data_IF_446681098713
#
_entry.id   IF_446681098713
#
_cell.length_a   1.000
_cell.length_b   1.000
_cell.length_c   1.000
_cell.angle_alpha   90.00
_cell.angle_beta   90.00
_cell.angle_gamma   90.00
#
_symmetry.space_group_name_H-M   'P 1'
#
loop_
_entity.id
_entity.type
_entity.pdbx_description
1 polymer ?
#
# COMPACT_ATOMS: atom_id res chain seq x y z
N UNK A 1 -40.48 -36.55 32.57
CA UNK A 1 -40.12 -35.85 31.16
C UNK A 1 -40.82 -34.51 30.83
N UNK A 2 -41.08 -33.63 32.07
CA UNK A 2 -42.29 -32.57 31.22
C UNK A 2 -41.70 -31.36 31.61
N UNK A 3 -40.48 -31.35 32.37
CA UNK A 3 -39.76 -29.81 32.93
C UNK A 3 -38.79 -29.48 31.48
N UNK A 4 -38.45 -30.44 30.79
CA UNK A 4 -37.68 -29.74 29.49
C UNK A 4 -38.59 -29.57 28.55
N UNK A 5 -40.19 -29.47 28.33
CA UNK A 5 -40.61 -29.05 27.38
C UNK A 5 -41.10 -27.47 27.96
N UNK A 6 -41.39 -27.29 28.88
CA UNK A 6 -42.01 -26.00 29.40
C UNK A 6 -40.76 -24.86 29.06
N UNK A 7 -39.48 -25.25 29.41
CA UNK A 7 -38.21 -24.91 29.06
C UNK A 7 -37.94 -24.19 27.56
N UNK A 8 -37.87 -25.10 26.57
CA UNK A 8 -38.23 -24.99 25.19
C UNK A 8 -39.22 -23.90 24.58
N UNK A 9 -40.64 -24.50 25.38
CA UNK A 9 -41.90 -23.38 24.98
C UNK A 9 -41.31 -21.93 25.37
N UNK A 10 -40.74 -21.71 26.48
CA UNK A 10 -39.98 -20.49 27.16
C UNK A 10 -39.37 -19.56 25.89
N UNK A 11 -38.12 -20.59 25.67
CA UNK A 11 -37.16 -19.95 24.72
C UNK A 11 -38.15 -19.77 23.50
N UNK A 12 -38.40 -20.43 22.60
CA UNK A 12 -39.39 -19.54 21.57
C UNK A 12 -40.02 -18.85 21.45
N UNK A 13 -40.77 -18.39 22.65
CA UNK A 13 -41.95 -16.88 22.86
C UNK A 13 -40.44 -16.16 23.32
N UNK A 14 -39.82 -16.31 23.65
CA UNK A 14 -38.40 -14.93 23.89
C UNK A 14 -38.00 -14.87 22.64
N UNK A 15 -37.95 -15.89 21.80
CA UNK A 15 -37.26 -15.50 20.28
C UNK A 15 -38.20 -14.74 19.96
N UNK A 16 -39.43 -15.07 19.67
CA UNK A 16 -40.39 -14.01 18.73
C UNK A 16 -41.13 -13.12 18.78
N UNK A 17 -40.76 -12.48 20.61
CA UNK A 17 -41.28 -11.04 20.69
C UNK A 17 -39.51 -10.41 20.63
N UNK A 18 -38.73 -10.83 20.60
CA UNK A 18 -37.11 -9.89 19.90
C UNK A 18 -37.19 -9.85 18.44
N UNK A 19 -37.86 -10.19 17.56
CA UNK A 19 -38.41 -10.13 15.94
C UNK A 19 -38.73 -8.98 15.64
N UNK A 20 -38.41 -8.06 16.63
CA UNK A 20 -39.31 -6.61 15.89
C UNK A 20 -38.39 -5.62 16.54
N UNK A 21 -37.12 -5.53 16.99
CA UNK A 21 -35.92 -4.86 16.72
C UNK A 21 -35.18 -5.07 15.96
N UNK A 22 -34.86 -4.14 14.59
CA UNK A 22 -33.70 -4.10 13.68
C UNK A 22 -32.54 -3.85 14.12
N UNK A 23 -31.73 -5.19 14.71
CA UNK A 23 -30.44 -5.32 14.68
C UNK A 23 -29.86 -4.99 13.46
N UNK A 24 -29.62 -3.52 13.56
CA UNK A 24 -28.66 -3.40 12.51
C UNK A 24 -27.10 -3.70 12.64
N UNK A 25 -26.89 -4.79 12.67
CA UNK A 25 -25.38 -5.59 12.52
C UNK A 25 -24.42 -4.61 11.59
N UNK A 26 -23.94 -3.46 12.04
CA UNK A 26 -22.79 -3.19 11.23
C UNK A 26 -22.10 -4.15 10.66
N UNK A 27 -22.07 -4.55 9.21
CA UNK A 27 -20.80 -5.46 8.68
C UNK A 27 -19.70 -4.83 8.77
N UNK A 28 -19.43 -3.10 8.62
CA UNK A 28 -18.55 -2.82 9.16
C UNK A 28 -17.96 -2.20 9.82
N UNK A 29 -16.41 -2.55 11.06
CA UNK A 29 -16.28 -1.77 12.11
C UNK A 29 -16.14 -0.54 12.29
N UNK A 30 -16.31 0.50 13.35
CA UNK A 30 -15.99 2.02 12.93
C UNK A 30 -15.06 1.79 13.37
N UNK A 31 -14.96 3.38 12.37
CA UNK A 31 -13.25 3.77 12.59
C UNK A 31 -12.33 3.50 12.64
N UNK A 32 -12.64 4.20 14.41
CA UNK A 32 -11.72 4.13 15.31
C UNK A 32 -11.39 2.65 15.89
N UNK A 33 -12.62 1.47 15.87
CA UNK A 33 -11.86 0.05 15.90
C UNK A 33 -11.38 -0.57 14.72
N UNK A 34 -11.66 -0.13 13.67
CA UNK A 34 -10.69 -0.96 12.39
C UNK A 34 -9.19 -0.24 12.54
N UNK A 35 -9.13 0.53 12.90
CA UNK A 35 -7.66 1.39 13.23
C UNK A 35 -6.51 0.32 14.38
N UNK A 36 -7.39 -0.29 14.73
CA UNK A 36 -6.78 -1.14 16.16
C UNK A 36 -6.31 -2.70 15.54
N UNK A 37 -7.19 -3.23 14.17
CA UNK A 37 -7.90 -4.68 13.52
C UNK A 37 -6.55 -4.31 12.33
N UNK A 38 -5.56 -3.17 11.81
CA UNK A 38 -5.28 -3.05 11.01
C UNK A 38 -3.71 -2.39 11.44
N UNK A 39 -3.24 -3.48 12.89
CA UNK A 39 -1.98 -3.12 13.33
C UNK A 39 -1.15 -3.44 11.79
N UNK A 40 -0.94 -2.24 11.05
CA UNK A 40 0.45 -2.61 10.56
C UNK A 40 1.46 -2.44 11.26
N UNK A 41 1.99 -3.44 11.21
CA UNK A 41 3.55 -3.69 12.38
C UNK A 41 4.89 -2.59 11.00
N UNK A 42 4.93 -2.01 11.62
CA UNK A 42 5.81 -0.95 11.43
C UNK A 42 7.12 -1.77 11.35
N UNK A 43 7.23 -1.84 10.54
CA UNK A 43 8.30 -2.91 10.21
C UNK A 43 10.08 -1.63 10.71
N UNK A 44 10.85 -2.28 11.31
CA UNK A 44 11.62 -2.02 12.31
C UNK A 44 11.68 -0.46 11.83
N UNK A 45 11.62 -0.02 13.67
CA UNK A 45 11.51 1.41 14.13
C UNK A 45 12.33 1.53 15.81
N UNK A 46 13.07 1.77 15.81
CA UNK A 46 13.92 2.06 16.94
C UNK A 46 12.68 3.07 18.59
N UNK A 47 13.28 3.34 19.32
CA UNK A 47 11.99 3.82 20.28
C UNK A 47 11.84 5.37 19.78
N UNK A 48 10.86 5.68 18.86
CA UNK A 48 10.14 6.94 18.71
C UNK A 48 11.00 7.85 17.85
N UNK A 49 11.52 6.30 16.72
CA UNK A 49 11.76 6.76 15.51
C UNK A 49 11.45 7.61 14.64
N UNK A 50 9.64 7.33 14.37
CA UNK A 50 8.71 8.22 13.23
C UNK A 50 8.83 9.46 13.94
N UNK A 51 9.64 9.90 15.28
CA UNK A 51 9.30 11.19 15.37
C UNK A 51 10.14 11.64 14.53
N UNK A 52 11.62 11.70 14.13
CA UNK A 52 12.47 11.46 13.15
C UNK A 52 12.33 12.08 12.17
N UNK A 53 12.07 13.33 11.37
CA UNK A 53 11.84 13.17 9.95
C UNK A 53 12.97 12.86 9.15
N UNK A 54 11.86 12.03 8.06
CA UNK A 54 12.38 11.51 7.12
C UNK A 54 14.09 11.68 6.38
N UNK A 55 15.19 10.52 6.14
CA UNK A 55 16.11 10.57 5.81
C UNK A 55 16.72 9.38 5.09
N UNK A 56 16.93 9.93 4.01
CA UNK A 56 17.47 8.98 2.89
C UNK A 56 18.23 8.11 3.49
N UNK A 57 19.32 8.14 3.85
CA UNK A 57 20.83 7.48 4.69
C UNK A 57 20.09 6.51 5.38
N UNK A 58 19.83 7.04 6.28
CA UNK A 58 19.41 6.48 7.82
C UNK A 58 18.11 5.34 7.63
N UNK A 59 17.18 5.32 6.98
CA UNK A 59 16.22 4.76 6.37
C UNK A 59 16.05 3.93 5.20
N UNK A 60 16.62 3.98 4.19
CA UNK A 60 16.80 3.06 3.01
C UNK A 60 18.22 2.74 2.66
N UNK A 61 19.50 3.32 3.08
CA UNK A 61 20.77 3.23 2.66
C UNK A 61 21.57 2.14 4.31
N UNK A 62 21.28 2.40 5.43
CA UNK A 62 21.63 1.93 6.21
C UNK A 62 20.63 0.50 6.59
N UNK A 63 19.51 1.08 6.31
CA UNK A 63 18.23 0.31 6.76
C UNK A 63 17.29 -0.27 5.24
N UNK A 64 16.06 -1.12 5.49
CA UNK A 64 14.88 -1.57 4.42
C UNK A 64 13.71 -0.52 4.33
N UNK A 65 14.13 0.47 4.01
CA UNK A 65 12.97 1.23 3.75
C UNK A 65 11.27 0.41 3.13
N UNK A 66 10.61 0.85 3.48
CA UNK A 66 8.89 0.87 2.53
C UNK A 66 8.35 1.78 1.51
N UNK A 67 7.82 1.91 0.49
CA UNK A 67 7.47 2.43 0.29
C UNK A 67 6.68 3.87 0.54
N UNK A 68 5.95 3.48 1.41
CA UNK A 68 5.51 5.01 2.81
C UNK A 68 6.89 5.95 3.07
N UNK A 69 8.33 5.81 3.38
CA UNK A 69 9.10 6.12 3.75
C UNK A 69 9.52 6.57 2.83
N UNK A 70 9.74 5.99 1.79
CA UNK A 70 10.61 6.99 0.64
C UNK A 70 9.89 8.06 0.01
N UNK A 71 8.71 7.97 0.32
CA UNK A 71 7.55 8.50 -0.24
C UNK A 71 7.50 10.09 0.44
N UNK A 72 7.70 9.91 1.87
CA UNK A 72 7.77 10.75 3.40
C UNK A 72 9.18 11.55 3.19
N UNK A 73 10.35 10.83 2.35
CA UNK A 73 11.65 11.33 2.01
C UNK A 73 11.46 12.59 0.67
N UNK A 74 10.93 12.24 -0.02
CA UNK A 74 10.84 12.84 -1.58
C UNK A 74 9.93 13.18 -1.86
N UNK A 75 8.78 13.18 -1.00
CA UNK A 75 7.29 14.40 -0.77
C UNK A 75 6.63 14.44 -2.46
N UNK A 76 7.09 13.99 -3.68
CA UNK A 76 6.71 13.93 -4.73
C UNK A 76 6.71 12.50 -5.28
N UNK A 77 5.25 11.92 -5.93
CA UNK A 77 5.62 10.73 -6.32
C UNK A 77 6.21 10.62 -7.78
N UNK A 78 6.76 11.46 -8.56
CA UNK A 78 7.78 11.16 -9.80
C UNK A 78 8.76 11.04 -8.73
N UNK A 79 10.08 12.14 -8.12
CA UNK A 79 10.54 11.75 -7.41
C UNK A 79 11.12 10.28 -6.44
N UNK A 80 10.05 9.67 -6.12
CA UNK A 80 9.32 8.37 -5.30
C UNK A 80 9.68 7.49 -5.97
N UNK A 81 9.00 7.37 -7.16
CA UNK A 81 9.37 6.16 -7.83
C UNK A 81 10.48 5.83 -8.77
N UNK A 82 11.21 7.10 -9.18
CA UNK A 82 12.32 7.23 -9.91
C UNK A 82 13.33 6.51 -8.58
N UNK A 83 13.29 7.04 -7.50
CA UNK A 83 14.05 6.33 -6.47
C UNK A 83 13.67 4.76 -6.20
N UNK A 84 12.41 4.28 -6.21
CA UNK A 84 11.97 3.32 -5.65
C UNK A 84 12.37 1.84 -6.67
N UNK A 85 12.55 2.17 -7.51
CA UNK A 85 12.35 1.60 -9.18
C UNK A 85 14.25 0.68 -8.52
N UNK A 86 14.62 2.21 -8.64
CA UNK A 86 15.83 1.09 -8.43
C UNK A 86 16.64 1.16 -7.26
N UNK A 87 16.20 1.55 -6.26
CA UNK A 87 16.13 0.44 -4.67
C UNK A 87 15.66 -0.62 -4.93
N UNK A 88 14.68 -0.92 -5.64
CA UNK A 88 14.10 -2.72 -5.62
C UNK A 88 14.90 -3.42 -7.10
N UNK A 89 15.37 -2.38 -8.09
CA UNK A 89 15.98 -3.16 -8.75
C UNK A 89 15.35 -3.69 -10.05
N UNK A 90 14.54 -2.68 -10.19
CA UNK A 90 13.19 -2.83 -11.30
C UNK A 90 13.19 -2.18 -12.11
N UNK A 91 14.45 -0.79 -12.08
CA UNK A 91 14.82 -0.14 -12.78
C UNK A 91 14.88 -0.53 -14.78
N UNK A 92 13.92 0.02 -15.83
CA UNK A 92 13.88 -0.66 -17.14
C UNK A 92 14.73 -0.40 -17.83
N UNK A 93 15.69 1.24 -17.03
CA UNK A 93 16.69 1.73 -17.89
C UNK A 93 17.88 1.44 -18.01
N UNK A 94 18.11 0.41 -16.62
CA UNK A 94 19.06 -0.05 -16.28
C UNK A 94 20.06 -0.35 -17.41
N UNK A 95 19.47 -1.30 -18.61
CA UNK A 95 20.39 -1.97 -19.87
C UNK A 95 20.26 -0.68 -21.01
N UNK A 96 19.91 0.27 -20.82
CA UNK A 96 19.30 1.50 -21.44
C UNK A 96 18.60 0.77 -22.63
N UNK A 97 17.46 0.44 -22.77
CA UNK A 97 16.60 0.26 -24.09
C UNK A 97 16.33 1.26 -25.45
N UNK A 98 16.90 2.12 -24.96
CA UNK A 98 16.76 2.77 -26.66
C UNK A 98 17.88 3.21 -27.46
N UNK A 99 17.08 2.80 -28.57
CA UNK A 99 18.34 2.86 -29.55
C UNK A 99 19.15 4.18 -30.07
N UNK A 100 19.91 4.20 -31.28
CA UNK A 100 20.33 5.16 -31.60
C UNK A 100 20.84 6.07 -30.96
N UNK A 101 21.43 6.32 -29.72
CA UNK A 101 21.49 7.21 -28.68
C UNK A 101 20.88 8.06 -28.08
N UNK A 102 19.22 6.98 -28.11
CA UNK A 102 18.06 7.87 -27.26
C UNK A 102 18.43 7.30 -25.42
N UNK A 103 18.16 8.11 -24.89
CA UNK A 103 17.43 8.69 -23.74
C UNK A 103 16.68 8.00 -23.13
N UNK A 104 16.99 7.34 -22.11
CA UNK A 104 16.05 6.47 -21.13
C UNK A 104 15.64 7.32 -19.94
N UNK A 105 14.18 7.79 -20.01
CA UNK A 105 13.26 7.93 -18.68
C UNK A 105 12.91 7.40 -17.72
N UNK A 106 12.60 6.70 -16.83
CA UNK A 106 11.52 6.50 -16.12
C UNK A 106 10.69 7.21 -15.94
N UNK A 107 8.90 6.85 -16.03
CA UNK A 107 7.86 7.51 -16.12
C UNK A 107 6.60 6.65 -15.50
N UNK A 108 6.61 6.57 -14.31
CA UNK A 108 5.64 6.38 -13.51
C UNK A 108 6.36 4.57 -13.58
N UNK A 109 5.67 3.55 -13.96
CA UNK A 109 5.71 2.07 -13.82
C UNK A 109 6.79 1.87 -15.14
N UNK A 110 6.71 2.31 -15.88
CA UNK A 110 7.37 1.88 -17.16
C UNK A 110 8.73 3.04 -17.57
N UNK A 111 9.06 2.62 -18.57
CA UNK A 111 9.96 3.60 -19.31
C UNK A 111 9.39 4.71 -20.55
N UNK A 112 10.60 5.48 -20.96
CA UNK A 112 10.08 6.04 -22.14
C UNK A 112 11.24 6.33 -22.82
N UNK A 113 11.54 6.74 -24.40
CA UNK A 113 12.61 7.04 -24.87
C UNK A 113 12.63 8.52 -24.69
N UNK A 114 13.84 9.27 -25.04
CA UNK A 114 13.73 10.79 -25.83
C UNK A 114 14.15 10.24 -26.86
N UNK A 115 14.06 10.59 -28.31
CA UNK A 115 14.89 9.95 -28.92
C UNK A 115 15.58 11.59 -30.07
N UNK A 116 16.51 11.21 -30.07
CA UNK A 116 17.70 12.03 -31.29
C UNK A 116 17.09 12.59 -32.51
N UNK A 117 17.33 14.03 -32.82
CA UNK A 117 16.31 14.38 -34.28
C UNK A 117 16.54 13.03 -35.38
N UNK A 118 15.83 12.99 -36.23
CA UNK A 118 15.56 11.36 -37.46
C UNK A 118 15.24 10.32 -36.73
N UNK A 119 15.27 10.38 -35.61
CA UNK A 119 14.51 8.99 -34.80
C UNK A 119 13.31 8.82 -34.41
N UNK A 120 12.69 7.71 -34.45
CA UNK A 120 11.55 7.76 -33.85
C UNK A 120 11.67 6.21 -33.10
N UNK A 121 10.10 5.88 -33.08
CA UNK A 121 9.43 4.80 -32.21
C UNK A 121 9.63 4.90 -30.89
N UNK A 122 9.03 3.28 -30.35
CA UNK A 122 9.02 3.51 -28.59
C UNK A 122 10.82 3.11 -27.93
N UNK A 123 11.09 3.06 -28.92
CA UNK A 123 12.95 2.81 -28.47
C UNK A 123 13.75 3.61 -29.30
N UNK A 124 13.02 4.54 -29.77
CA UNK A 124 13.88 5.36 -31.59
C UNK A 124 14.76 4.06 -32.11
N UNK A 125 14.14 3.04 -32.77
CA UNK A 125 14.54 2.61 -33.87
C UNK A 125 14.61 2.80 -34.95
N UNK A 126 13.35 3.47 -35.51
CA UNK A 126 13.47 4.20 -36.85
C UNK A 126 13.50 5.05 -37.17
#
# INVERSE_FOLDING_TARGET
MESSSSLVMFVLLMCSINSSYPYSYSVFMRKDAAHEVLRVHKRANYFLEEIRPGNLERECNEEKCSFEEAKEIFHSQEKTMEFWFNYKGLNPCTTNPCKNGGVCKIRRYNYFCICPPKFGGDNCEK
#
